data_IF_631652080025
#
_entry.id   IF_631652080025
#
_cell.length_a   1.000
_cell.length_b   1.000
_cell.length_c   1.000
_cell.angle_alpha   90.00
_cell.angle_beta   90.00
_cell.angle_gamma   90.00
#
_symmetry.space_group_name_H-M   'P 1'
#
loop_
_entity.id
_entity.type
_entity.pdbx_description
1 polymer ?
#
# COMPACT_ATOMS: atom_id res chain seq x y z
N UNK A 1 -36.07 -25.60 31.15
CA UNK A 1 -37.11 -24.69 31.36
C UNK A 1 -37.49 -23.48 30.35
N UNK A 2 -38.76 -24.21 29.83
CA UNK A 2 -39.17 -23.55 28.50
C UNK A 2 -39.64 -22.81 28.46
N UNK A 3 -39.88 -21.42 28.39
CA UNK A 3 -41.24 -20.75 28.89
C UNK A 3 -42.28 -20.66 27.41
N UNK A 4 -43.53 -20.89 27.59
CA UNK A 4 -44.33 -20.91 26.87
C UNK A 4 -45.18 -19.97 26.76
N UNK A 5 -45.39 -19.44 25.28
CA UNK A 5 -45.78 -17.73 24.82
C UNK A 5 -47.21 -18.14 24.65
N UNK A 6 -48.11 -17.18 25.28
CA UNK A 6 -49.83 -17.45 25.16
C UNK A 6 -50.05 -16.77 23.57
N UNK A 7 -51.08 -17.15 23.29
CA UNK A 7 -51.31 -16.61 21.89
C UNK A 7 -52.55 -15.07 22.02
N UNK A 8 -51.86 -13.66 21.54
CA UNK A 8 -52.67 -13.00 21.80
C UNK A 8 -53.85 -13.10 20.82
N UNK A 9 -54.80 -11.96 20.99
CA UNK A 9 -56.37 -12.16 20.60
C UNK A 9 -56.45 -11.71 19.17
N UNK A 10 -57.27 -11.86 18.19
CA UNK A 10 -57.51 -11.51 16.86
C UNK A 10 -58.25 -10.05 17.11
N UNK A 11 -57.28 -9.13 17.20
CA UNK A 11 -57.56 -7.93 16.98
C UNK A 11 -59.00 -7.36 15.52
N UNK A 12 -60.09 -6.82 15.75
CA UNK A 12 -61.35 -6.75 15.18
C UNK A 12 -60.55 -5.64 14.80
N UNK A 13 -60.88 -4.97 13.49
CA UNK A 13 -60.34 -4.39 12.40
C UNK A 13 -61.25 -2.87 12.73
N UNK A 14 -60.66 -1.77 12.95
CA UNK A 14 -60.43 -0.50 12.32
C UNK A 14 -59.58 -0.06 11.27
N UNK A 15 -60.40 0.62 10.75
CA UNK A 15 -60.12 0.97 9.27
C UNK A 15 -58.50 2.04 9.57
N UNK A 16 -57.39 1.53 9.59
CA UNK A 16 -56.10 2.26 9.58
C UNK A 16 -56.22 3.02 8.24
N UNK A 17 -55.77 4.39 8.70
CA UNK A 17 -55.62 5.13 8.11
C UNK A 17 -53.74 4.74 7.49
N UNK A 18 -53.99 5.09 5.69
CA UNK A 18 -52.78 4.05 5.48
C UNK A 18 -51.43 4.52 5.82
N UNK A 19 -51.18 3.74 6.96
CA UNK A 19 -49.46 4.45 7.73
C UNK A 19 -48.61 4.42 6.89
N UNK A 20 -48.36 6.00 6.09
CA UNK A 20 -47.48 6.21 5.31
C UNK A 20 -45.96 5.83 5.46
N UNK A 21 -45.69 5.61 4.23
CA UNK A 21 -44.18 4.86 4.54
C UNK A 21 -43.42 5.34 5.10
N UNK A 22 -42.58 5.53 6.00
CA UNK A 22 -41.27 5.92 6.61
C UNK A 22 -40.22 5.43 5.90
N UNK A 23 -39.39 6.93 6.00
CA UNK A 23 -38.18 6.50 5.78
C UNK A 23 -36.73 6.78 6.96
N UNK A 24 -35.78 5.99 7.42
CA UNK A 24 -34.70 6.95 8.15
C UNK A 24 -33.46 6.94 7.41
N UNK A 25 -33.39 8.63 7.78
CA UNK A 25 -32.31 9.31 6.74
C UNK A 25 -31.41 9.94 7.71
N UNK A 26 -29.86 9.96 7.58
CA UNK A 26 -29.03 10.85 8.30
C UNK A 26 -28.92 11.75 7.69
N UNK A 27 -29.20 12.93 7.99
CA UNK A 27 -29.63 14.78 6.93
C UNK A 27 -27.99 15.30 7.71
N UNK A 28 -27.18 15.57 7.06
CA UNK A 28 -26.00 16.08 8.24
C UNK A 28 -26.12 17.43 7.08
N UNK A 29 -26.47 18.56 7.96
CA UNK A 29 -25.95 20.18 8.21
C UNK A 29 -24.64 20.30 8.37
N UNK A 30 -24.59 21.99 8.11
CA UNK A 30 -22.97 22.34 8.76
C UNK A 30 -22.68 22.40 10.22
N UNK A 31 -23.53 22.46 10.92
CA UNK A 31 -23.71 22.47 12.45
C UNK A 31 -23.27 20.65 13.25
N UNK A 32 -23.93 20.26 12.07
CA UNK A 32 -24.41 18.70 12.81
C UNK A 32 -25.09 17.91 12.06
N UNK A 33 -25.32 16.90 12.62
CA UNK A 33 -26.31 15.74 11.70
C UNK A 33 -27.29 14.73 12.40
N UNK A 34 -28.31 15.00 11.74
CA UNK A 34 -29.26 13.87 12.62
C UNK A 34 -30.08 12.86 11.99
N UNK A 35 -30.10 11.96 12.80
CA UNK A 35 -30.62 10.47 12.32
C UNK A 35 -32.87 11.22 12.35
N UNK A 36 -32.96 11.15 10.99
CA UNK A 36 -34.79 11.56 10.60
C UNK A 36 -35.11 10.41 10.29
N UNK A 37 -36.33 9.87 10.78
CA UNK A 37 -37.35 9.31 10.44
C UNK A 37 -37.99 10.45 9.71
N UNK A 38 -38.52 10.13 8.57
CA UNK A 38 -39.54 11.29 7.71
C UNK A 38 -40.47 10.61 6.48
N UNK A 39 -41.20 10.95 6.60
CA UNK A 39 -43.04 10.30 5.70
C UNK A 39 -41.74 10.33 4.12
N UNK A 40 -41.96 8.91 4.07
CA UNK A 40 -41.56 9.10 2.36
C UNK A 40 -42.27 9.67 1.38
N UNK A 41 -43.70 9.71 1.69
CA UNK A 41 -45.20 10.79 0.53
C UNK A 41 -44.96 12.16 1.22
N UNK A 42 -44.05 12.66 2.00
CA UNK A 42 -43.92 14.10 1.90
C UNK A 42 -42.87 14.74 1.05
N UNK A 43 -42.73 15.88 0.76
CA UNK A 43 -42.80 16.65 -0.87
C UNK A 43 -40.84 16.97 -0.15
N UNK A 44 -39.79 17.18 -0.64
CA UNK A 44 -38.61 17.53 -0.38
C UNK A 44 -38.79 18.90 0.60
N UNK A 45 -39.62 19.68 0.04
CA UNK A 45 -39.79 20.91 0.47
C UNK A 45 -40.17 21.21 1.99
N UNK A 46 -41.10 20.35 1.80
CA UNK A 46 -41.71 20.13 3.53
C UNK A 46 -41.03 20.05 4.67
N UNK A 47 -40.41 18.83 4.36
CA UNK A 47 -38.86 18.21 4.89
C UNK A 47 -37.58 18.79 5.34
N UNK A 48 -37.06 19.72 4.14
CA UNK A 48 -36.38 20.69 4.39
C UNK A 48 -36.33 21.77 5.47
N UNK A 49 -37.58 22.36 5.07
CA UNK A 49 -37.87 23.38 5.98
C UNK A 49 -38.00 22.93 7.43
N UNK A 50 -38.52 21.80 7.90
CA UNK A 50 -38.44 21.14 9.23
C UNK A 50 -37.09 20.51 9.73
N UNK A 51 -36.38 20.06 8.77
CA UNK A 51 -34.71 19.68 9.05
C UNK A 51 -34.44 21.02 8.98
N UNK A 52 -34.29 21.90 8.33
CA UNK A 52 -33.59 22.83 8.59
C UNK A 52 -33.59 23.78 9.94
N UNK A 53 -35.25 23.82 10.62
CA UNK A 53 -35.34 24.46 11.62
C UNK A 53 -34.95 23.72 12.77
N UNK A 54 -34.96 22.13 12.65
CA UNK A 54 -34.24 21.71 13.80
C UNK A 54 -32.76 21.82 13.41
N UNK A 55 -32.02 21.39 12.71
CA UNK A 55 -30.62 21.56 12.59
C UNK A 55 -29.73 22.45 12.35
N UNK A 56 -30.56 23.89 12.31
CA UNK A 56 -30.04 25.28 12.08
C UNK A 56 -30.43 26.00 13.08
N UNK A 57 -30.58 26.11 14.24
CA UNK A 57 -31.45 26.87 15.04
C UNK A 57 -31.09 28.39 15.50
N UNK A 58 -31.71 29.10 14.51
CA UNK A 58 -31.11 31.01 14.67
C UNK A 58 -30.83 30.81 13.37
N UNK A 59 -30.56 30.02 12.11
CA UNK A 59 -30.72 30.80 10.81
C UNK A 59 -31.99 30.97 10.31
N UNK A 60 -32.03 32.27 9.54
CA UNK A 60 -33.25 32.75 8.76
C UNK A 60 -33.64 31.06 8.20
N UNK A 61 -34.82 30.76 8.33
CA UNK A 61 -35.43 29.71 7.93
C UNK A 61 -35.83 29.69 6.38
N UNK A 62 -35.64 30.77 5.84
CA UNK A 62 -35.90 31.21 4.49
C UNK A 62 -34.75 31.11 3.37
N UNK A 63 -33.61 31.15 4.14
CA UNK A 63 -32.23 31.37 3.40
C UNK A 63 -30.76 30.92 3.81
N UNK A 64 -30.26 30.71 4.07
CA UNK A 64 -28.57 30.10 4.16
C UNK A 64 -27.92 31.57 4.43
N UNK A 65 -26.62 31.52 4.84
CA UNK A 65 -25.93 33.11 5.27
C UNK A 65 -25.74 33.73 3.73
N UNK A 66 -25.90 33.22 2.82
CA UNK A 66 -25.85 34.04 1.56
C UNK A 66 -26.85 34.40 1.12
N UNK A 67 -28.26 34.38 1.74
CA UNK A 67 -29.80 34.45 1.45
C UNK A 67 -30.18 33.72 0.29
N UNK A 68 -29.59 32.28 -0.31
CA UNK A 68 -30.12 31.47 -0.58
C UNK A 68 -31.01 30.17 0.39
N UNK A 69 -31.55 29.63 -0.65
CA UNK A 69 -32.39 28.46 -0.32
C UNK A 69 -32.07 27.17 -0.28
N UNK A 70 -32.39 26.92 1.04
CA UNK A 70 -31.66 25.28 1.92
C UNK A 70 -32.23 23.75 0.61
N UNK A 71 -31.36 22.92 0.26
CA UNK A 71 -31.68 22.05 -0.44
C UNK A 71 -31.48 20.50 0.35
N UNK A 72 -31.95 20.04 0.09
CA UNK A 72 -31.57 18.08 0.65
C UNK A 72 -30.19 17.77 -0.95
N UNK A 73 -29.39 17.27 -0.35
CA UNK A 73 -28.22 16.81 -1.69
C UNK A 73 -28.27 15.29 -1.22
N UNK A 74 -28.18 14.41 -1.63
CA UNK A 74 -27.76 12.91 -1.97
C UNK A 74 -26.55 13.14 -2.19
N UNK A 75 -25.95 12.09 -1.41
CA UNK A 75 -23.99 12.35 -1.41
C UNK A 75 -23.79 11.73 -2.44
N UNK A 76 -22.91 12.91 -3.26
CA UNK A 76 -22.28 12.37 -4.88
C UNK A 76 -23.50 12.92 -6.03
N UNK A 77 -24.58 13.69 -5.51
CA UNK A 77 -26.02 13.77 -5.99
C UNK A 77 -26.00 15.33 -6.65
N UNK A 78 -26.85 15.51 -7.59
CA UNK A 78 -27.60 17.33 -7.42
C UNK A 78 -29.25 17.48 -6.49
N UNK A 79 -28.92 18.54 -6.31
CA UNK A 79 -30.33 18.73 -4.99
C UNK A 79 -31.33 18.03 -5.59
N UNK A 80 -31.90 17.67 -4.52
CA UNK A 80 -33.51 17.03 -4.91
C UNK A 80 -34.64 17.70 -5.21
N UNK A 81 -35.58 17.80 -6.29
CA UNK A 81 -36.20 18.94 -6.53
C UNK A 81 -37.31 18.89 -5.39
N UNK A 82 -37.77 19.87 -5.31
CA UNK A 82 -38.78 20.55 -3.82
C UNK A 82 -40.11 19.97 -4.08
N UNK A 83 -40.61 20.16 -5.23
CA UNK A 83 -42.07 19.33 -5.46
C UNK A 83 -42.37 17.79 -5.35
N UNK A 84 -40.84 17.38 -5.28
CA UNK A 84 -41.24 15.63 -5.22
C UNK A 84 -41.15 15.33 -3.84
N UNK A 85 -41.58 13.67 -3.64
CA UNK A 85 -41.55 13.18 -2.48
C UNK A 85 -40.54 12.78 -2.24
N UNK A 86 -39.91 12.22 -1.09
CA UNK A 86 -38.41 11.49 -0.90
C UNK A 86 -38.84 10.38 -1.95
N UNK A 87 -39.61 9.61 -1.68
CA UNK A 87 -39.77 8.17 -2.38
C UNK A 87 -39.61 8.09 -3.85
N UNK A 88 -40.31 9.35 -4.35
CA UNK A 88 -40.23 9.66 -6.00
C UNK A 88 -38.93 10.45 -6.12
N UNK A 89 -38.23 10.95 -5.78
CA UNK A 89 -36.86 11.39 -5.68
C UNK A 89 -36.03 10.01 -5.35
N UNK A 90 -36.34 8.92 -5.33
CA UNK A 90 -35.59 7.85 -4.64
C UNK A 90 -34.81 7.80 -3.53
N UNK A 91 -34.98 8.20 -2.35
CA UNK A 91 -34.23 8.33 -1.48
C UNK A 91 -35.01 7.42 -0.68
N UNK A 92 -34.45 6.29 -0.04
CA UNK A 92 -34.06 5.12 0.44
C UNK A 92 -33.84 5.15 2.11
N UNK A 93 -34.61 4.09 2.76
CA UNK A 93 -33.84 4.27 3.88
C UNK A 93 -32.04 3.61 4.28
N UNK A 94 -31.81 4.38 5.36
CA UNK A 94 -30.55 4.33 5.70
C UNK A 94 -30.15 5.39 4.70
N UNK A 95 -30.07 5.92 3.59
CA UNK A 95 -29.21 7.24 2.89
C UNK A 95 -28.84 8.21 3.76
N UNK A 96 -27.73 9.15 3.31
CA UNK A 96 -27.11 10.07 3.96
C UNK A 96 -27.29 11.18 2.95
N UNK A 97 -28.29 12.27 3.66
CA UNK A 97 -28.63 13.28 2.97
C UNK A 97 -27.90 14.45 3.71
N UNK A 98 -27.48 15.71 2.36
CA UNK A 98 -26.54 17.01 3.14
C UNK A 98 -27.53 17.93 3.00
N UNK A 99 -28.08 19.12 4.17
CA UNK A 99 -28.76 19.99 3.77
C UNK A 99 -27.47 21.22 3.54
N UNK A 100 -27.84 22.15 2.38
CA UNK A 100 -26.63 22.90 2.04
C UNK A 100 -27.60 23.79 1.04
N UNK A 101 -26.99 25.15 0.89
CA UNK A 101 -28.00 26.45 0.02
C UNK A 101 -27.08 25.83 -1.56
N UNK A 102 -28.07 26.03 -2.50
CA UNK A 102 -27.29 25.91 -3.73
C UNK A 102 -26.49 27.09 -4.55
N UNK A 103 -25.70 27.00 -5.24
CA UNK A 103 -25.15 25.80 -5.28
C UNK A 103 -24.02 24.96 -4.55
N UNK A 104 -24.53 23.88 -3.60
CA UNK A 104 -23.91 23.49 -2.81
C UNK A 104 -22.32 23.01 -3.13
N UNK A 105 -21.43 23.46 -2.45
CA UNK A 105 -19.72 23.18 -3.02
C UNK A 105 -19.80 21.46 -3.27
N UNK A 106 -19.84 21.12 -4.26
CA UNK A 106 -19.89 19.84 -4.40
C UNK A 106 -19.12 19.06 -3.60
N UNK A 107 -20.00 17.95 -2.98
CA UNK A 107 -19.09 17.32 -1.74
C UNK A 107 -18.34 16.60 -3.06
N UNK A 108 -17.25 16.23 -2.27
CA UNK A 108 -16.18 15.98 -3.33
C UNK A 108 -16.39 14.65 -3.84
N UNK A 109 -16.62 14.95 -5.24
CA UNK A 109 -17.13 13.95 -5.57
C UNK A 109 -16.69 12.14 -5.50
N UNK A 110 -17.16 11.23 -5.05
CA UNK A 110 -16.57 10.17 -5.22
C UNK A 110 -16.55 9.94 -6.59
N UNK A 111 -15.22 9.57 -7.03
CA UNK A 111 -14.78 9.25 -8.46
C UNK A 111 -14.99 8.03 -8.93
N UNK A 112 -15.98 7.62 -9.17
CA UNK A 112 -16.70 6.40 -9.80
C UNK A 112 -15.60 5.89 -10.95
N UNK A 113 -15.17 6.78 -11.34
CA UNK A 113 -14.27 6.63 -12.70
C UNK A 113 -12.82 6.95 -12.32
N UNK A 114 -11.99 5.87 -12.47
CA UNK A 114 -10.71 5.85 -11.95
C UNK A 114 -10.36 6.74 -13.49
N UNK A 115 -10.75 7.18 -14.74
CA UNK A 115 -9.57 8.09 -15.80
C UNK A 115 -10.71 9.26 -15.61
N UNK A 116 -11.31 9.38 -14.58
CA UNK A 116 -11.90 11.05 -14.34
C UNK A 116 -11.19 11.32 -13.68
N UNK A 117 -10.76 10.93 -12.43
CA UNK A 117 -10.37 10.87 -11.04
C UNK A 117 -8.68 11.10 -11.94
N UNK A 118 -7.93 10.33 -12.64
CA UNK A 118 -6.80 10.70 -13.47
C UNK A 118 -6.89 11.80 -14.41
N UNK A 119 -7.63 12.37 -14.95
CA UNK A 119 -7.68 13.03 -15.92
C UNK A 119 -7.78 14.27 -15.29
N UNK A 120 -8.71 14.51 -14.42
CA UNK A 120 -8.99 15.82 -12.92
C UNK A 120 -7.64 15.91 -12.11
N UNK A 121 -6.69 14.88 -11.87
CA UNK A 121 -5.70 14.69 -11.10
C UNK A 121 -4.62 15.15 -11.91
N UNK A 122 -4.87 14.58 -13.62
CA UNK A 122 -3.95 15.04 -14.59
C UNK A 122 -4.03 16.11 -15.43
N UNK A 123 -4.97 17.19 -15.14
CA UNK A 123 -5.28 18.72 -15.33
C UNK A 123 -4.91 18.92 -14.07
N UNK A 124 -4.75 18.80 -13.15
CA UNK A 124 -3.85 19.21 -11.62
C UNK A 124 -2.47 18.63 -11.79
N UNK A 125 -2.07 17.37 -13.00
CA UNK A 125 -0.41 16.91 -12.70
C UNK A 125 0.39 18.24 -12.67
N UNK A 126 1.32 18.43 -12.05
CA UNK A 126 2.26 19.41 -12.17
C UNK A 126 2.37 19.47 -13.41
N UNK A 127 2.33 20.97 -14.10
CA UNK A 127 3.12 21.55 -15.32
C UNK A 127 4.58 21.71 -14.40
N UNK A 128 5.68 22.12 -15.59
CA UNK A 128 6.83 22.10 -15.00
C UNK A 128 6.80 23.22 -13.98
N UNK A 129 6.87 22.61 -13.30
CA UNK A 129 6.96 22.83 -11.38
C UNK A 129 8.47 22.65 -10.90
N UNK A 130 8.76 24.06 -9.76
CA UNK A 130 10.77 24.19 -9.54
C UNK A 130 10.40 22.91 -8.48
N UNK A 131 9.35 22.04 -8.17
CA UNK A 131 9.27 20.60 -7.29
C UNK A 131 9.34 19.37 -8.51
N UNK A 132 9.51 19.70 -9.32
CA UNK A 132 10.42 18.40 -10.25
C UNK A 132 12.03 18.70 -10.64
N UNK A 133 12.47 20.52 -10.26
CA UNK A 133 13.81 20.21 -10.11
C UNK A 133 13.91 19.90 -8.91
N UNK A 134 13.14 19.99 -7.97
CA UNK A 134 13.75 19.48 -6.51
C UNK A 134 13.91 18.02 -6.81
N UNK A 135 13.05 16.97 -7.56
CA UNK A 135 13.32 15.69 -7.41
C UNK A 135 14.27 15.42 -8.34
N UNK A 136 14.76 15.95 -9.51
CA UNK A 136 15.69 15.98 -10.05
C UNK A 136 16.94 16.24 -9.45
N UNK A 137 17.11 17.28 -8.69
CA UNK A 137 18.32 17.65 -7.63
C UNK A 137 18.43 16.72 -7.02
N UNK A 138 17.84 15.92 -5.96
CA UNK A 138 17.64 15.15 -5.30
C UNK A 138 17.75 13.64 -5.66
N UNK A 139 16.95 13.29 -7.02
CA UNK A 139 18.11 12.60 -7.27
C UNK A 139 19.51 12.23 -7.85
N UNK A 140 20.06 13.76 -8.44
CA UNK A 140 21.34 13.87 -8.96
C UNK A 140 22.24 14.00 -7.64
N UNK A 141 21.66 14.51 -6.66
CA UNK A 141 22.63 14.71 -5.46
C UNK A 141 23.17 13.17 -4.81
N UNK A 142 21.76 12.07 -4.76
CA UNK A 142 21.86 10.87 -4.74
C UNK A 142 22.72 9.87 -5.64
N UNK A 143 22.61 10.28 -6.95
CA UNK A 143 23.58 9.77 -7.87
C UNK A 143 25.03 10.30 -7.70
N UNK A 144 25.39 11.20 -7.34
CA UNK A 144 26.38 11.90 -6.75
C UNK A 144 27.45 11.44 -6.02
N UNK A 145 26.26 11.28 -4.93
CA UNK A 145 26.78 10.68 -3.59
C UNK A 145 27.16 9.15 -3.16
N UNK A 146 26.32 8.24 -4.49
CA UNK A 146 26.58 6.62 -4.58
C UNK A 146 28.03 6.87 -5.21
N UNK A 147 28.36 8.04 -6.58
CA UNK A 147 29.44 7.97 -7.05
C UNK A 147 30.60 7.93 -5.94
N UNK A 148 30.24 9.22 -5.38
CA UNK A 148 31.91 9.39 -4.03
C UNK A 148 31.47 8.38 -3.29
N UNK A 149 30.58 7.76 -2.97
CA UNK A 149 30.79 6.44 -1.62
C UNK A 149 31.48 5.55 -2.62
N UNK A 150 31.13 4.67 -3.86
CA UNK A 150 31.55 4.17 -4.65
C UNK A 150 33.49 4.47 -4.90
N UNK A 151 33.85 5.69 -5.30
CA UNK A 151 35.22 6.14 -5.24
C UNK A 151 35.87 5.96 -4.16
N UNK A 152 34.98 6.66 -3.00
CA UNK A 152 35.73 6.11 -1.66
C UNK A 152 36.25 5.15 -1.46
N UNK A 153 35.25 3.43 -1.93
CA UNK A 153 35.86 2.39 -1.97
C UNK A 153 37.17 2.29 -2.54
N UNK A 154 38.04 2.82 -3.40
CA UNK A 154 38.78 2.77 -4.06
C UNK A 154 39.87 3.84 -3.66
N UNK A 155 39.67 4.18 -2.61
CA UNK A 155 40.60 5.17 -2.22
C UNK A 155 41.50 4.41 -0.70
N UNK A 156 42.77 4.08 -0.67
CA UNK A 156 43.42 4.00 0.48
C UNK A 156 42.60 4.62 1.91
N UNK A 157 41.83 4.60 2.51
CA UNK A 157 41.44 5.54 4.01
C UNK A 157 40.92 4.41 4.67
N UNK A 158 40.35 3.23 4.07
CA UNK A 158 39.51 1.99 5.34
C UNK A 158 37.82 2.75 5.06
N UNK A 159 37.25 2.44 5.94
CA UNK A 159 35.94 2.40 6.26
C UNK A 159 35.68 3.94 6.98
N UNK A 160 36.71 5.00 7.22
CA UNK A 160 36.54 5.98 7.98
C UNK A 160 35.91 6.85 6.73
N UNK A 161 36.62 6.73 5.91
CA UNK A 161 36.01 7.81 4.33
C UNK A 161 34.32 8.09 4.40
N UNK A 162 33.82 6.70 4.23
CA UNK A 162 32.24 6.70 3.56
C UNK A 162 31.68 7.09 4.66
N UNK A 163 32.24 6.66 6.16
CA UNK A 163 31.83 6.75 7.40
C UNK A 163 31.29 8.54 8.07
N UNK A 164 32.80 8.98 7.63
CA UNK A 164 32.26 10.70 8.04
C UNK A 164 31.95 11.44 6.36
N UNK A 165 31.62 11.16 5.67
CA UNK A 165 30.99 11.25 4.59
C UNK A 165 29.28 11.25 4.95
N UNK A 166 28.73 10.12 5.17
CA UNK A 166 27.43 9.81 5.96
C UNK A 166 26.91 10.61 6.72
N UNK A 167 28.08 10.53 8.00
CA UNK A 167 27.78 11.86 9.17
C UNK A 167 27.71 13.15 8.96
N UNK A 168 28.71 13.39 7.76
CA UNK A 168 28.52 14.65 7.43
C UNK A 168 27.78 15.34 6.62
N UNK A 169 26.40 14.37 5.69
CA UNK A 169 25.75 14.34 5.13
C UNK A 169 24.45 14.73 5.74
N UNK A 170 24.15 13.91 6.66
CA UNK A 170 23.25 13.71 7.89
C UNK A 170 23.16 14.79 9.03
N UNK A 171 24.16 15.39 9.26
CA UNK A 171 24.77 16.63 10.11
C UNK A 171 24.33 17.45 8.93
N UNK A 172 24.63 18.13 7.86
CA UNK A 172 24.23 19.13 6.96
C UNK A 172 22.59 18.82 6.73
N UNK A 173 22.25 17.47 6.74
CA UNK A 173 20.00 17.80 6.78
C UNK A 173 19.72 17.77 8.24
N UNK A 174 20.19 17.96 9.22
CA UNK A 174 19.94 18.43 10.78
C UNK A 174 20.34 19.64 10.90
N UNK A 175 21.71 19.98 10.36
CA UNK A 175 21.63 21.95 10.39
C UNK A 175 20.78 22.47 9.69
N UNK A 176 20.31 22.27 8.50
CA UNK A 176 19.50 22.40 7.60
C UNK A 176 17.89 22.51 7.99
N UNK A 177 17.93 21.50 8.62
CA UNK A 177 16.44 21.65 9.61
C UNK A 177 16.59 22.88 10.52
N UNK A 178 17.07 22.52 11.41
CA UNK A 178 17.30 23.40 12.71
C UNK A 178 17.16 25.26 12.16
N UNK A 179 18.19 25.35 10.97
CA UNK A 179 18.00 26.95 10.38
C UNK A 179 16.81 26.99 9.96
N UNK A 180 15.63 26.19 9.33
CA UNK A 180 14.63 26.93 9.24
C UNK A 180 14.14 27.68 9.98
N UNK A 181 13.40 29.14 9.54
CA UNK A 181 12.77 29.86 10.61
C UNK A 181 11.67 29.16 10.19
N UNK A 182 10.99 28.88 11.69
CA UNK A 182 9.54 28.45 11.36
C UNK A 182 8.53 28.79 10.47
N UNK A 183 8.58 29.31 9.51
CA UNK A 183 7.53 30.49 8.48
C UNK A 183 6.22 29.11 8.82
N UNK A 184 5.16 29.79 8.81
CA UNK A 184 3.71 29.57 8.93
C UNK A 184 3.42 28.99 7.63
N UNK A 185 2.74 27.54 8.50
CA UNK A 185 2.22 26.15 7.71
C UNK A 185 2.05 26.22 6.31
N UNK A 186 1.49 27.53 5.56
CA UNK A 186 1.11 27.93 4.42
C UNK A 186 2.13 27.78 3.70
N UNK A 187 3.77 27.99 4.10
CA UNK A 187 4.67 28.61 2.98
C UNK A 187 5.16 27.14 2.95
N UNK A 188 4.41 26.75 1.49
CA UNK A 188 5.05 25.75 0.22
C UNK A 188 6.01 24.55 0.52
N UNK A 189 5.46 23.69 0.33
CA UNK A 189 6.22 22.31 0.25
C UNK A 189 7.89 22.20 -0.19
N UNK A 190 8.33 23.14 -0.79
CA UNK A 190 9.29 23.53 -1.88
C UNK A 190 10.24 23.48 -1.11
N UNK A 191 10.26 24.24 0.41
CA UNK A 191 11.81 24.80 1.15
C UNK A 191 12.32 23.11 2.01
N UNK A 192 11.45 21.84 1.69
CA UNK A 192 11.78 20.89 2.09
C UNK A 192 12.95 20.23 1.50
N UNK A 193 13.51 19.88 0.28
CA UNK A 193 13.84 19.25 -1.01
C UNK A 193 15.55 19.38 -0.48
N UNK A 194 16.27 20.52 -0.26
CA UNK A 194 17.66 19.94 0.05
C UNK A 194 18.00 19.34 1.42
N UNK A 195 16.84 19.28 2.41
CA UNK A 195 17.15 18.70 3.46
C UNK A 195 16.80 17.29 3.69
N UNK A 196 15.86 16.87 2.54
CA UNK A 196 15.71 15.45 2.06
C UNK A 196 16.83 14.66 1.13
N UNK A 197 17.29 15.73 0.00
CA UNK A 197 18.85 15.33 -1.06
C UNK A 197 19.56 15.39 -0.02
N UNK A 198 20.00 15.76 1.23
CA UNK A 198 21.04 15.44 1.69
C UNK A 198 20.69 14.08 2.79
N UNK A 199 19.25 13.92 3.18
CA UNK A 199 19.44 12.59 4.06
C UNK A 199 19.53 11.44 3.29
N UNK A 200 18.84 11.45 1.73
CA UNK A 200 19.01 10.53 0.73
C UNK A 200 20.65 10.17 1.06
N UNK A 201 21.02 11.33 0.11
CA UNK A 201 22.59 11.07 -0.56
C UNK A 201 23.63 10.11 0.69
N UNK A 202 22.67 10.32 2.37
CA UNK A 202 23.63 9.90 3.27
C UNK A 202 23.70 8.52 2.85
N UNK A 203 22.34 7.62 2.36
CA UNK A 203 22.12 6.18 2.31
C UNK A 203 23.09 5.36 1.57
N UNK A 204 23.88 6.20 0.58
CA UNK A 204 24.73 5.06 -0.10
C UNK A 204 26.17 5.37 0.50
N UNK A 205 26.49 6.62 1.01
CA UNK A 205 27.31 6.44 2.22
C UNK A 205 27.79 5.54 2.95
N UNK A 206 26.63 5.44 4.22
CA UNK A 206 26.28 4.21 5.03
C UNK A 206 26.71 2.55 4.30
N UNK A 207 25.71 2.27 2.86
CA UNK A 207 26.40 1.23 2.49
C UNK A 207 27.47 1.16 2.15
N UNK A 208 28.08 2.18 1.49
CA UNK A 208 29.73 2.22 1.18
C UNK A 208 30.58 1.90 2.39
N UNK A 209 29.82 2.55 3.83
CA UNK A 209 30.78 2.54 5.31
C UNK A 209 30.73 0.78 5.29
N UNK A 210 29.63 0.36 5.29
CA UNK A 210 29.65 -1.11 5.43
C UNK A 210 30.22 -2.36 4.75
N UNK A 211 30.31 -1.73 3.25
CA UNK A 211 30.86 -2.40 2.73
C UNK A 211 32.22 -2.51 2.68
N UNK A 212 32.97 -1.49 2.69
CA UNK A 212 34.29 -0.69 2.77
C UNK A 212 35.18 -2.05 4.85
N UNK A 213 33.78 -1.70 5.56
CA UNK A 213 34.16 -2.73 7.06
C UNK A 213 34.27 -3.96 6.64
N UNK A 214 33.47 -4.66 5.60
CA UNK A 214 32.81 -6.29 5.39
C UNK A 214 34.41 -6.70 4.41
N UNK A 215 34.77 -5.67 3.58
CA UNK A 215 36.24 -6.05 2.65
C UNK A 215 37.42 -5.97 4.00
N UNK A 216 37.60 -4.94 4.81
CA UNK A 216 38.79 -4.90 5.65
C UNK A 216 38.75 -6.15 6.67
N UNK A 217 37.57 -6.79 6.89
CA UNK A 217 37.32 -7.60 7.42
C UNK A 217 38.10 -9.21 6.73
N UNK A 218 38.22 -9.20 5.35
CA UNK A 218 38.77 -10.06 4.43
C UNK A 218 37.89 -11.07 4.31
N UNK A 219 36.43 -10.84 4.72
CA UNK A 219 35.15 -11.75 4.18
C UNK A 219 34.85 -11.84 2.77
N UNK A 220 33.89 -12.99 2.93
CA UNK A 220 33.53 -13.64 1.96
C UNK A 220 32.42 -12.34 1.33
N UNK A 221 31.86 -12.32 -0.15
CA UNK A 221 30.54 -11.77 -0.18
C UNK A 221 29.63 -11.60 0.86
N UNK A 222 29.26 -12.74 1.36
CA UNK A 222 28.63 -12.54 2.38
C UNK A 222 28.69 -11.36 3.59
N UNK A 223 29.73 -11.69 4.29
CA UNK A 223 30.27 -10.93 5.71
C UNK A 223 29.58 -9.17 4.94
N UNK A 224 30.08 -8.92 3.62
CA UNK A 224 30.42 -7.40 3.31
C UNK A 224 28.79 -7.11 2.84
N UNK A 225 27.88 -8.02 2.51
CA UNK A 225 26.29 -7.78 2.60
C UNK A 225 25.81 -7.42 3.38
N UNK A 226 26.38 -8.11 4.42
CA UNK A 226 25.55 -8.07 6.42
C UNK A 226 25.90 -6.75 6.72
N UNK A 227 27.32 -6.60 6.60
CA UNK A 227 27.22 -5.21 6.93
C UNK A 227 26.95 -4.03 6.21
N UNK A 228 26.84 -4.36 4.51
CA UNK A 228 26.01 -2.86 3.84
C UNK A 228 24.94 -2.67 4.38
N UNK A 229 23.93 -4.04 4.36
CA UNK A 229 23.07 -4.27 4.75
C UNK A 229 22.21 -3.67 6.22
N UNK A 230 23.22 -3.60 7.30
CA UNK A 230 23.23 -2.97 8.61
C UNK A 230 23.45 -1.68 8.68
N UNK A 231 24.18 -1.46 7.97
CA UNK A 231 24.52 0.13 7.62
C UNK A 231 23.97 0.81 7.20
N UNK A 232 22.52 0.09 6.20
CA UNK A 232 22.06 0.79 5.55
C UNK A 232 20.65 1.08 6.76
N UNK A 233 20.03 -0.03 7.24
CA UNK A 233 19.36 -0.52 8.22
C UNK A 233 19.65 1.41 8.96
N UNK A 234 20.85 1.14 9.55
CA UNK A 234 21.28 2.00 10.86
C UNK A 234 21.07 3.62 10.31
N UNK A 235 21.68 3.66 8.64
CA UNK A 235 21.87 5.09 8.35
C UNK A 235 20.10 5.59 8.31
N UNK A 236 19.11 4.42 8.02
CA UNK A 236 17.58 4.86 7.81
C UNK A 236 17.01 5.35 9.13
N UNK A 237 17.50 4.21 10.25
CA UNK A 237 17.28 4.99 11.55
C UNK A 237 17.69 6.20 11.67
N UNK A 238 18.94 6.64 11.84
CA UNK A 238 19.48 7.75 12.16
C UNK A 238 18.74 8.60 11.00
N UNK A 239 18.17 8.82 9.92
CA UNK A 239 17.76 9.85 8.86
C UNK A 239 16.45 9.86 9.43
N UNK A 240 15.74 8.96 9.92
CA UNK A 240 14.66 8.71 10.60
C UNK A 240 14.04 9.90 12.15
N UNK A 241 15.29 9.49 12.68
CA UNK A 241 15.35 10.19 14.10
C UNK A 241 15.63 11.61 13.70
N UNK A 242 16.44 12.10 12.95
CA UNK A 242 17.17 13.53 12.59
C UNK A 242 16.39 14.30 11.63
N UNK A 243 15.25 13.49 10.83
CA UNK A 243 14.34 14.23 9.97
C UNK A 243 12.67 14.08 10.20
N UNK A 244 12.29 12.88 10.69
CA UNK A 244 10.83 12.40 11.05
C UNK A 244 9.76 12.51 10.14
N UNK A 245 9.75 13.32 9.14
CA UNK A 245 8.61 14.07 8.66
C UNK A 245 8.40 12.98 6.80
N UNK A 246 9.71 12.22 6.73
CA UNK A 246 9.75 11.59 6.01
C UNK A 246 9.73 10.40 5.76
N UNK A 247 9.36 9.42 7.10
CA UNK A 247 9.01 8.19 7.66
C UNK A 247 9.03 7.20 6.49
N UNK A 248 8.23 7.11 5.24
CA UNK A 248 8.45 6.66 4.02
C UNK A 248 9.53 6.14 3.65
N UNK A 249 10.28 6.99 2.95
CA UNK A 249 11.50 6.72 2.28
C UNK A 249 12.95 5.67 3.20
N UNK A 250 12.65 6.08 4.42
CA UNK A 250 13.71 5.50 5.93
C UNK A 250 13.30 4.44 5.95
N UNK A 251 11.39 4.15 6.16
CA UNK A 251 11.17 2.31 6.31
C UNK A 251 11.52 1.92 4.98
N UNK A 252 11.41 2.48 4.03
CA UNK A 252 11.67 1.70 2.76
C UNK A 252 13.16 1.42 2.39
N UNK A 253 14.60 2.35 2.78
CA UNK A 253 15.62 1.85 3.10
C UNK A 253 15.87 0.63 4.50
N UNK A 254 15.45 0.94 5.59
CA UNK A 254 15.52 0.34 6.67
C UNK A 254 15.27 -1.25 6.25
N UNK A 255 14.14 -1.32 6.02
CA UNK A 255 13.05 -2.72 4.99
C UNK A 255 13.68 -3.11 3.87
N UNK A 256 14.14 -2.85 3.52
CA UNK A 256 15.65 -3.26 2.12
C UNK A 256 17.21 -3.79 2.98
N UNK A 257 17.61 -2.86 3.83
CA UNK A 257 18.78 -3.51 4.58
C UNK A 257 18.57 -4.25 5.37
N UNK A 258 17.92 -4.64 6.13
CA UNK A 258 17.48 -5.63 7.21
C UNK A 258 16.90 -6.69 6.37
N UNK A 259 16.10 -6.62 5.05
CA UNK A 259 15.88 -7.90 4.23
C UNK A 259 17.43 -8.15 2.80
N UNK A 260 18.36 -7.84 3.20
CA UNK A 260 19.62 -8.02 2.72
C UNK A 260 20.27 -8.27 3.86
N UNK A 261 20.50 -7.76 4.91
CA UNK A 261 21.39 -8.09 6.20
C UNK A 261 21.07 -9.75 6.45
N UNK A 262 19.77 -10.05 7.10
CA UNK A 262 19.61 -11.45 7.73
C UNK A 262 20.01 -12.64 6.89
N UNK A 263 19.11 -12.68 5.30
CA UNK A 263 19.97 -13.89 4.73
C UNK A 263 21.87 -13.55 4.60
N UNK A 264 22.46 -12.78 4.76
CA UNK A 264 23.74 -12.24 4.77
C UNK A 264 24.11 -12.93 5.63
N UNK A 265 23.91 -12.73 7.11
CA UNK A 265 24.42 -12.95 8.48
C UNK A 265 24.17 -14.14 8.28
N UNK A 266 23.27 -15.02 8.16
CA UNK A 266 22.91 -16.58 8.02
C UNK A 266 23.86 -17.27 7.77
N UNK A 267 24.28 -16.80 5.93
CA UNK A 267 25.19 -17.55 5.30
C UNK A 267 26.60 -17.28 6.13
N UNK A 268 26.77 -15.58 7.05
CA UNK A 268 28.22 -15.10 7.14
C UNK A 268 28.94 -15.93 8.71
N UNK A 269 27.48 -16.13 9.28
CA UNK A 269 27.82 -16.84 10.33
C UNK A 269 28.04 -18.58 10.47
N UNK A 270 27.93 -18.92 8.96
CA UNK A 270 27.82 -20.31 8.86
C UNK A 270 26.80 -21.61 9.44
N UNK A 271 25.68 -20.14 9.64
CA UNK A 271 24.65 -21.16 10.03
C UNK A 271 24.01 -22.05 8.96
N UNK A 272 23.48 -21.37 8.01
CA UNK A 272 22.91 -22.16 6.82
C UNK A 272 23.55 -21.49 5.51
N UNK A 273 23.81 -22.58 4.04
CA UNK A 273 24.18 -22.13 3.10
C UNK A 273 23.08 -21.33 2.37
N UNK A 274 24.16 -20.30 1.64
CA UNK A 274 23.29 -19.24 0.96
C UNK A 274 21.71 -19.63 0.08
N UNK A 275 21.52 -20.65 -0.51
CA UNK A 275 19.98 -20.65 -1.22
C UNK A 275 18.70 -20.73 0.34
N UNK A 276 19.20 -21.72 1.08
CA UNK A 276 18.71 -21.91 2.66
C UNK A 276 18.61 -20.48 3.56
N UNK A 277 19.80 -19.54 3.27
CA UNK A 277 19.04 -18.20 3.87
C UNK A 277 18.49 -17.65 2.91
N UNK A 278 18.42 -17.57 1.95
CA UNK A 278 17.78 -16.84 1.28
C UNK A 278 16.09 -17.29 1.21
N UNK A 279 14.88 -18.80 1.49
CA UNK A 279 14.70 -19.30 1.36
C UNK A 279 13.77 -18.54 2.47
N UNK A 280 14.99 -18.73 3.57
CA UNK A 280 13.76 -18.52 4.88
C UNK A 280 13.24 -16.90 4.86
N UNK A 281 14.69 -15.82 4.54
CA UNK A 281 14.08 -14.42 4.58
C UNK A 281 12.61 -13.93 3.53
N UNK A 282 12.76 -14.68 2.10
CA UNK A 282 12.10 -15.32 1.35
C UNK A 282 10.42 -15.13 2.03
N UNK A 283 10.57 -16.49 2.99
CA UNK A 283 9.27 -16.97 3.50
C UNK A 283 9.00 -15.93 4.68
N UNK A 284 9.79 -15.30 5.51
CA UNK A 284 9.60 -13.76 6.52
C UNK A 284 8.89 -12.95 5.90
N UNK A 285 9.52 -12.43 4.47
CA UNK A 285 9.02 -11.68 4.08
C UNK A 285 7.79 -11.51 3.87
N UNK A 286 7.27 -12.92 3.40
CA UNK A 286 5.49 -13.02 3.13
C UNK A 286 4.55 -12.77 4.34
N UNK A 287 5.57 -13.67 5.49
CA UNK A 287 4.82 -13.16 6.72
C UNK A 287 4.88 -11.42 6.99
N UNK A 288 5.54 -11.27 6.81
CA UNK A 288 5.82 -9.60 6.87
C UNK A 288 4.93 -9.01 5.84
N UNK A 289 4.62 -9.38 5.08
CA UNK A 289 4.06 -8.33 3.96
C UNK A 289 2.05 -9.07 4.56
N UNK A 290 2.00 -9.94 5.45
CA UNK A 290 0.46 -9.71 6.18
C UNK A 290 0.91 -8.99 7.64
N UNK A 291 1.88 -9.03 8.30
CA UNK A 291 1.79 -8.01 9.55
C UNK A 291 1.69 -6.48 9.58
N UNK A 292 2.49 -6.28 8.12
CA UNK A 292 2.79 -5.18 8.37
C UNK A 292 1.90 -3.92 8.07
N UNK A 293 0.66 -3.88 7.32
CA UNK A 293 -0.80 -3.38 8.06
C UNK A 293 -0.68 -3.21 9.59
N UNK A 294 -0.67 -3.96 10.50
CA UNK A 294 -0.87 -4.44 11.55
C UNK A 294 0.07 -3.61 12.33
N UNK A 295 1.16 -3.82 12.05
CA UNK A 295 2.73 -3.36 12.72
C UNK A 295 2.86 -1.69 12.46
N UNK A 296 2.55 -1.39 11.27
CA UNK A 296 2.30 -0.05 10.80
C UNK A 296 1.27 0.84 11.73
N UNK A 297 0.28 0.49 11.66
CA UNK A 297 -0.92 0.72 12.60
C UNK A 297 -0.65 1.31 14.24
N UNK A 298 -0.06 -0.18 14.85
CA UNK A 298 -0.15 -0.15 15.80
C UNK A 298 1.23 0.45 16.52
N UNK A 299 2.04 0.67 15.96
CA UNK A 299 3.59 1.66 15.91
C UNK A 299 2.93 2.89 16.07
N UNK A 300 2.13 3.82 15.26
CA UNK A 300 1.54 4.77 15.09
C UNK A 300 0.65 5.17 16.46
N UNK A 301 -0.33 4.67 16.45
CA UNK A 301 -1.09 4.61 17.62
C UNK A 301 -0.45 4.93 19.09
N UNK A 302 1.08 4.17 19.05
CA UNK A 302 1.39 4.61 20.35
C UNK A 302 1.53 5.83 20.78
N UNK A 303 1.95 7.06 19.83
CA UNK A 303 2.74 8.37 20.00
C UNK A 303 1.73 9.43 20.26
N UNK A 304 0.67 9.56 19.75
CA UNK A 304 -0.07 10.19 20.53
C UNK A 304 -1.65 9.87 19.98
N UNK A 305 -2.72 9.97 21.35
CA UNK A 305 -4.36 9.85 20.59
C UNK A 305 -4.79 11.56 21.05
N UNK A 306 -4.40 12.29 19.59
CA UNK A 306 -5.06 13.22 19.05
C UNK A 306 -6.27 13.23 18.45
N UNK A 307 -7.70 13.35 19.37
CA UNK A 307 -9.26 13.35 18.38
C UNK A 307 -9.32 14.00 17.24
N UNK A 308 -8.41 15.12 17.01
CA UNK A 308 -8.82 16.13 15.50
C UNK A 308 -8.73 15.49 14.44
N UNK A 309 -10.14 15.52 13.50
CA UNK A 309 -10.38 15.16 12.25
C UNK A 309 -9.32 15.72 11.37
N UNK A 310 -8.20 16.61 11.39
CA UNK A 310 -7.67 16.66 10.27
C UNK A 310 -6.17 15.98 10.74
N UNK A 311 -5.94 15.89 11.75
CA UNK A 311 -4.92 15.21 12.30
C UNK A 311 -4.75 13.67 11.98
N UNK A 312 -6.21 12.81 12.22
CA UNK A 312 -6.35 11.60 11.57
C UNK A 312 -6.05 11.62 10.36
N UNK A 313 -6.59 12.42 9.66
CA UNK A 313 -6.38 12.42 8.37
C UNK A 313 -4.80 12.28 7.69
N UNK A 314 -4.08 13.38 8.63
CA UNK A 314 -2.56 13.26 7.89
C UNK A 314 -1.92 12.16 8.43
N UNK A 315 -2.42 11.85 9.48
CA UNK A 315 -1.82 10.57 10.51
C UNK A 315 -2.41 9.09 9.52
N UNK A 316 -3.08 8.98 8.87
CA UNK A 316 -3.60 8.07 7.87
C UNK A 316 -2.95 8.41 6.80
N UNK A 317 -2.48 9.38 6.02
CA UNK A 317 -2.00 9.17 4.78
C UNK A 317 -0.73 9.24 4.93
N UNK A 318 0.32 9.51 6.18
CA UNK A 318 1.65 9.36 6.54
C UNK A 318 1.81 7.69 6.94
N UNK A 319 1.04 7.27 7.44
CA UNK A 319 0.87 5.89 7.74
C UNK A 319 0.94 5.00 6.50
N UNK A 320 0.00 5.33 5.51
CA UNK A 320 -0.42 4.78 4.37
C UNK A 320 0.68 5.38 3.74
N UNK A 321 1.78 5.83 3.13
CA UNK A 321 2.59 6.14 2.78
C UNK A 321 4.00 5.34 3.16
N UNK A 322 4.14 5.24 4.23
CA UNK A 322 4.82 4.23 4.98
C UNK A 322 4.71 3.07 4.39
N UNK A 323 3.87 2.60 4.47
CA UNK A 323 3.15 0.97 4.51
C UNK A 323 3.97 0.87 2.77
N UNK A 324 3.39 1.64 1.81
CA UNK A 324 3.72 1.28 0.50
C UNK A 324 5.03 1.45 0.05
N UNK A 325 5.62 2.19 1.12
CA UNK A 325 7.40 2.29 1.27
C UNK A 325 7.89 0.84 1.45
N UNK A 326 7.35 0.27 2.65
CA UNK A 326 8.21 -0.72 3.50
C UNK A 326 7.79 -2.04 2.56
N UNK A 327 6.58 -1.87 1.63
CA UNK A 327 6.32 -3.06 0.57
C UNK A 327 7.13 -2.90 -0.29
N UNK A 328 7.13 -1.79 -0.63
CA UNK A 328 7.96 -1.71 -2.13
C UNK A 328 9.17 -2.34 -2.05
N UNK A 329 9.92 -1.50 -1.14
CA UNK A 329 11.01 -1.92 -0.57
C UNK A 329 11.40 -3.52 -0.14
N UNK A 330 10.55 -4.29 0.42
CA UNK A 330 10.75 -5.41 0.41
C UNK A 330 10.49 -6.18 -0.62
N UNK A 331 9.26 -6.05 -1.32
CA UNK A 331 8.69 -6.63 -2.59
C UNK A 331 10.27 -6.55 -3.63
N UNK A 332 10.89 -5.36 -3.60
CA UNK A 332 12.39 -4.83 -4.18
C UNK A 332 13.70 -6.25 -3.93
N UNK A 333 13.78 -6.35 -2.78
CA UNK A 333 14.67 -7.12 -2.18
C UNK A 333 13.98 -8.76 -2.49
N UNK A 334 12.53 -9.25 -2.48
CA UNK A 334 12.28 -10.39 -2.54
C UNK A 334 12.17 -10.77 -3.72
N UNK A 335 12.04 -9.92 -4.87
CA UNK A 335 12.30 -10.14 -6.30
C UNK A 335 14.23 -10.66 -7.09
N UNK A 336 14.82 -9.72 -6.23
CA UNK A 336 16.23 -9.87 -6.15
C UNK A 336 16.90 -11.50 -5.28
N UNK A 337 15.94 -11.56 -4.27
CA UNK A 337 16.02 -13.35 -3.67
C UNK A 337 15.47 -14.22 -4.64
N UNK A 338 14.35 -14.13 -5.12
CA UNK A 338 13.74 -14.99 -6.10
C UNK A 338 14.98 -15.56 -7.17
N UNK A 339 15.39 -14.15 -7.93
CA UNK A 339 16.04 -14.37 -9.07
C UNK A 339 17.18 -15.16 -8.66
N UNK A 340 17.88 -14.61 -7.53
CA UNK A 340 19.63 -15.43 -7.56
C UNK A 340 19.18 -16.78 -6.70
N UNK A 341 17.88 -17.07 -6.30
CA UNK A 341 17.64 -18.37 -5.91
C UNK A 341 17.29 -19.51 -6.75
N UNK A 342 16.36 -19.00 -7.64
CA UNK A 342 16.07 -19.77 -8.75
C UNK A 342 17.21 -20.09 -9.55
N UNK A 343 17.92 -19.10 -10.12
CA UNK A 343 19.11 -19.52 -11.27
C UNK A 343 20.87 -19.91 -10.49
N UNK A 344 20.10 -20.03 -8.94
CA UNK A 344 21.78 -20.28 -8.56
C UNK A 344 21.17 -21.77 -8.15
N UNK A 345 20.37 -22.16 -8.32
CA UNK A 345 20.18 -23.80 -7.14
C UNK A 345 19.97 -25.01 -7.85
N UNK A 346 19.50 -24.97 -8.98
CA UNK A 346 18.85 -26.06 -9.96
C UNK A 346 18.05 -27.14 -9.57
N UNK A 347 18.04 -27.14 -8.53
CA UNK A 347 17.18 -28.59 -7.83
C UNK A 347 15.49 -28.03 -8.15
N UNK A 348 14.48 -29.00 -8.57
CA UNK A 348 12.95 -28.77 -8.33
C UNK A 348 12.36 -28.53 -7.04
N UNK A 349 12.92 -28.69 -5.81
CA UNK A 349 12.35 -28.36 -5.29
C UNK A 349 11.94 -27.08 -4.91
N UNK A 350 13.82 -26.14 -4.72
CA UNK A 350 13.73 -24.99 -4.82
C UNK A 350 12.84 -23.91 -6.01
N UNK A 351 13.05 -24.53 -7.27
CA UNK A 351 12.10 -24.24 -8.38
C UNK A 351 10.59 -24.27 -7.91
N UNK A 352 10.09 -25.17 -6.90
CA UNK A 352 8.54 -25.43 -6.48
C UNK A 352 8.64 -24.43 -5.72
N UNK A 353 9.47 -24.56 -4.55
CA UNK A 353 9.21 -23.04 -3.25
C UNK A 353 9.60 -21.70 -4.13
N UNK A 354 10.00 -21.30 -5.05
CA UNK A 354 10.55 -20.29 -6.00
C UNK A 354 9.06 -19.81 -6.93
N UNK A 355 8.59 -20.93 -7.16
CA UNK A 355 7.20 -20.78 -7.67
C UNK A 355 5.96 -20.43 -7.10
N UNK A 356 6.27 -21.45 -5.67
CA UNK A 356 4.88 -20.94 -4.85
C UNK A 356 4.94 -19.59 -4.29
N UNK A 357 6.41 -19.05 -3.83
CA UNK A 357 6.38 -17.79 -3.28
C UNK A 357 5.80 -16.30 -4.49
N UNK A 358 6.16 -16.73 -5.68
CA UNK A 358 5.98 -15.90 -6.91
C UNK A 358 4.74 -15.65 -7.30
N UNK A 359 3.77 -16.98 -7.11
CA UNK A 359 2.35 -17.11 -6.91
C UNK A 359 1.62 -16.84 -6.12
N UNK A 360 1.71 -16.90 -4.74
CA UNK A 360 1.71 -15.75 -3.29
C UNK A 360 1.28 -14.93 -3.64
N UNK A 361 3.02 -14.25 -3.86
CA UNK A 361 2.81 -12.62 -3.88
C UNK A 361 2.09 -12.44 -5.11
N UNK A 362 1.94 -12.58 -6.26
CA UNK A 362 0.48 -12.29 -7.47
C UNK A 362 -0.21 -12.05 -6.97
N UNK A 363 -0.90 -13.40 -6.49
CA UNK A 363 -2.52 -13.57 -5.79
C UNK A 363 -2.86 -12.60 -4.70
N UNK A 364 -1.81 -12.19 -3.79
CA UNK A 364 -1.76 -11.47 -2.57
C UNK A 364 -2.13 -10.04 -3.40
N UNK A 365 -1.45 -9.81 -4.36
CA UNK A 365 -1.51 -8.16 -4.80
C UNK A 365 -3.16 -8.07 -4.74
N UNK A 366 -4.08 -8.63 -4.99
CA UNK A 366 -5.52 -8.44 -5.23
C UNK A 366 -6.06 -8.04 -3.87
N UNK A 367 -5.64 -8.21 -2.85
CA UNK A 367 -6.15 -7.72 -1.28
C UNK A 367 -5.52 -6.26 -1.02
N UNK A 368 -4.36 -5.88 -1.75
CA UNK A 368 -4.45 -4.02 -1.62
C UNK A 368 -5.38 -3.37 -2.87
N UNK A 369 -5.47 -2.35 -1.89
CA UNK A 369 -6.21 -1.74 -2.72
C UNK A 369 -6.05 -0.53 -3.26
N UNK A 370 -4.39 -0.47 -3.59
CA UNK A 370 -3.67 0.53 -3.99
C UNK A 370 -2.50 -0.14 -4.76
N UNK A 371 -2.74 0.80 -5.66
CA UNK A 371 -1.45 0.37 -6.90
C UNK A 371 -0.27 0.17 -6.48
N UNK A 372 0.13 1.29 -6.08
CA UNK A 372 1.75 1.10 -5.70
C UNK A 372 2.06 -0.20 -4.89
N UNK A 373 1.57 -0.93 -3.85
CA UNK A 373 1.66 -2.00 -3.18
C UNK A 373 1.52 -3.05 -3.60
N UNK A 374 0.29 -3.30 -5.03
CA UNK A 374 -0.30 -4.37 -5.87
C UNK A 374 0.65 -4.29 -6.69
N UNK A 375 1.17 -3.37 -7.50
CA UNK A 375 2.12 -3.40 -8.33
C UNK A 375 3.79 -3.47 -8.34
N UNK A 376 4.13 -3.36 -7.00
CA UNK A 376 5.34 -3.72 -6.16
C UNK A 376 5.19 -5.33 -5.88
N UNK A 377 4.42 -5.83 -5.06
CA UNK A 377 3.89 -7.04 -4.54
C UNK A 377 3.83 -7.66 -6.00
N UNK A 378 3.13 -7.41 -7.44
CA UNK A 378 2.87 -8.38 -8.47
C UNK A 378 4.79 -8.42 -8.94
N UNK A 379 4.66 -7.25 -9.10
CA UNK A 379 6.38 -6.94 -10.05
C UNK A 379 7.21 -7.93 -9.10
N UNK A 380 7.43 -8.62 -7.64
CA UNK A 380 8.26 -9.18 -7.52
C UNK A 380 7.71 -10.65 -7.49
N UNK A 381 6.74 -10.79 -7.64
CA UNK A 381 5.94 -12.65 -8.26
C UNK A 381 6.51 -12.53 -9.23
N UNK A 382 6.42 -11.22 -10.74
CA UNK A 382 6.48 -11.80 -11.86
C UNK A 382 8.32 -11.83 -12.04
N UNK A 383 9.27 -10.90 -11.84
CA UNK A 383 10.45 -11.46 -11.67
C UNK A 383 11.05 -12.79 -11.20
N UNK A 384 10.00 -13.41 -9.99
CA UNK A 384 10.57 -14.32 -9.11
C UNK A 384 9.79 -15.63 -10.85
N UNK A 385 8.97 -15.18 -10.99
CA UNK A 385 8.43 -16.42 -11.81
C UNK A 385 9.07 -16.44 -13.47
N UNK A 386 9.91 -14.99 -13.65
CA UNK A 386 10.89 -14.92 -15.01
C UNK A 386 12.23 -15.61 -14.65
N UNK A 387 12.51 -15.78 -12.84
CA UNK A 387 13.85 -16.39 -12.62
C UNK A 387 13.63 -17.91 -12.82
N UNK A 388 12.32 -18.26 -11.99
CA UNK A 388 12.00 -19.89 -12.53
C UNK A 388 12.33 -20.45 -13.94
N UNK A 389 11.50 -19.63 -14.89
CA UNK A 389 11.64 -19.59 -16.23
C UNK A 389 13.28 -19.46 -16.59
N UNK A 390 13.61 -18.66 -16.50
CA UNK A 390 15.08 -18.81 -16.30
C UNK A 390 15.99 -20.09 -16.60
N UNK A 391 15.74 -20.30 -15.24
CA UNK A 391 16.55 -21.52 -14.45
C UNK A 391 16.13 -22.96 -14.99
N UNK A 392 15.01 -23.01 -16.06
CA UNK A 392 14.07 -24.18 -16.21
C UNK A 392 14.71 -24.43 -17.96
N UNK A 393 15.38 -23.00 -18.28
CA UNK A 393 15.84 -22.57 -19.91
C UNK A 393 17.20 -23.17 -19.32
N UNK A 394 17.42 -23.03 -18.83
CA UNK A 394 19.14 -23.23 -18.45
C UNK A 394 19.49 -24.76 -18.26
N UNK A 395 18.71 -25.64 -17.25
CA UNK A 395 18.96 -26.63 -16.89
C UNK A 395 18.42 -27.52 -17.57
N UNK A 396 16.95 -27.29 -17.90
CA UNK A 396 16.03 -28.35 -18.79
C UNK A 396 16.46 -28.54 -20.23
N UNK A 397 16.19 -29.38 -20.93
CA UNK A 397 16.07 -30.37 -22.19
C UNK A 397 15.28 -29.67 -23.31
N UNK A 398 15.23 -29.82 -24.27
CA UNK A 398 14.81 -29.00 -25.55
C UNK A 398 13.32 -28.90 -25.31
N UNK A 399 12.61 -30.15 -24.83
CA UNK A 399 11.28 -29.51 -24.65
C UNK A 399 10.87 -29.18 -23.67
N UNK A 400 11.37 -29.07 -22.27
CA UNK A 400 11.54 -27.62 -21.19
C UNK A 400 11.05 -26.61 -21.93
N UNK A 401 12.63 -26.56 -22.78
CA UNK A 401 12.64 -25.28 -23.28
C UNK A 401 11.58 -24.76 -24.14
N UNK A 402 10.89 -25.67 -25.19
CA UNK A 402 10.23 -25.17 -26.28
C UNK A 402 8.74 -25.04 -25.27
N UNK A 403 8.58 -25.44 -23.99
CA UNK A 403 7.23 -25.29 -23.25
C UNK A 403 7.17 -24.03 -22.41
N UNK A 404 8.26 -23.61 -21.79
CA UNK A 404 8.96 -22.68 -21.12
C UNK A 404 8.81 -21.36 -22.10
N UNK A 405 8.84 -21.54 -23.28
CA UNK A 405 9.39 -20.14 -24.08
C UNK A 405 7.83 -20.01 -24.64
N UNK A 406 6.56 -20.93 -25.11
CA UNK A 406 5.32 -21.20 -24.92
C UNK A 406 4.49 -20.53 -23.86
N UNK A 407 4.85 -21.17 -22.30
CA UNK A 407 4.01 -20.23 -21.37
C UNK A 407 4.72 -18.47 -21.41
N UNK A 408 5.76 -18.18 -21.72
CA UNK A 408 5.95 -16.74 -21.55
C UNK A 408 5.59 -15.84 -22.79
N UNK A 409 5.63 -16.28 -23.89
CA UNK A 409 4.43 -16.04 -24.99
C UNK A 409 3.39 -15.68 -24.28
N UNK A 410 2.54 -16.96 -23.97
CA UNK A 410 1.21 -16.52 -23.68
C UNK A 410 0.75 -15.69 -22.16
N UNK A 411 1.78 -15.50 -21.26
CA UNK A 411 2.38 -15.06 -20.17
C UNK A 411 2.22 -13.40 -21.40
N UNK A 412 3.20 -13.41 -21.73
CA UNK A 412 3.17 -11.95 -22.41
C UNK A 412 1.77 -11.70 -22.97
N UNK A 413 1.65 -12.59 -23.79
CA UNK A 413 0.02 -11.99 -24.74
C UNK A 413 -1.09 -11.62 -23.46
N UNK A 414 -1.47 -12.54 -22.48
CA UNK A 414 -2.60 -11.89 -21.34
C UNK A 414 -2.26 -10.84 -20.87
N UNK A 415 -0.77 -10.17 -20.59
CA UNK A 415 -0.60 -9.39 -19.68
C UNK A 415 -0.59 -7.71 -21.18
N UNK A 416 -0.36 -8.35 -22.48
CA UNK A 416 -0.50 -7.08 -23.26
C UNK A 416 -2.52 -6.89 -22.97
N UNK A 417 -3.25 -8.53 -23.32
CA UNK A 417 -4.23 -8.32 -23.63
C UNK A 417 -4.81 -7.79 -21.93
N UNK A 418 -4.43 -7.99 -21.39
CA UNK A 418 -5.36 -7.91 -20.11
C UNK A 418 -5.22 -5.80 -20.13
N UNK A 419 -3.78 -5.46 -20.45
CA UNK A 419 -3.39 -4.21 -20.59
C UNK A 419 -4.47 -3.34 -21.58
N UNK A 420 -4.80 -3.72 -22.69
CA UNK A 420 -5.45 -3.26 -23.92
C UNK A 420 -6.80 -3.80 -23.16
N UNK A 421 -7.45 -4.59 -22.73
CA UNK A 421 -9.08 -4.94 -22.36
C UNK A 421 -9.26 -3.77 -20.71
N UNK A 422 -8.18 -3.11 -20.16
CA UNK A 422 -8.07 -2.68 -19.06
C UNK A 422 -8.53 -1.05 -19.59
N UNK A 423 -7.94 -0.98 -20.57
CA UNK A 423 -7.95 0.71 -21.65
C UNK A 423 -9.49 0.69 -22.17
N UNK A 424 -10.18 -0.55 -22.43
CA UNK A 424 -11.23 -0.49 -23.57
C UNK A 424 -12.57 -0.80 -22.07
N UNK A 425 -12.08 -1.43 -21.04
CA UNK A 425 -13.26 -2.15 -20.08
C UNK A 425 -13.68 -0.68 -19.72
N UNK A 426 -13.68 0.50 -19.74
CA UNK A 426 -14.59 1.78 -18.96
C UNK A 426 -15.03 1.72 -20.15
N UNK A 427 -15.79 1.28 -21.20
CA UNK A 427 -16.64 1.93 -22.35
C UNK A 427 -17.80 0.51 -22.18
N UNK A 428 -17.09 -0.51 -21.87
CA UNK A 428 -18.38 -1.68 -21.76
C UNK A 428 -18.56 -2.36 -20.34
N UNK A 429 -19.46 -2.29 -19.64
CA UNK A 429 -19.94 -3.24 -17.96
C UNK A 429 -19.79 -4.82 -18.26
N UNK A 430 -19.87 -5.00 -19.77
CA UNK A 430 -19.55 -6.87 -20.06
C UNK A 430 -18.45 -7.73 -19.81
N UNK A 431 -17.04 -6.67 -19.77
CA UNK A 431 -15.97 -7.27 -19.77
C UNK A 431 -14.86 -8.11 -19.08
N UNK A 432 -14.04 -8.68 -19.18
CA UNK A 432 -12.95 -9.52 -18.78
C UNK A 432 -13.16 -8.80 -16.87
N UNK A 433 -12.84 -7.31 -16.86
CA UNK A 433 -13.59 -7.41 -15.15
C UNK A 433 -14.64 -7.37 -14.38
N UNK A 434 -15.78 -7.65 -15.43
CA UNK A 434 -17.08 -8.20 -14.83
C UNK A 434 -16.31 -9.30 -14.44
N UNK A 435 -16.28 -10.67 -15.01
CA UNK A 435 -15.60 -11.87 -14.52
C UNK A 435 -14.92 -11.88 -13.59
N UNK A 436 -13.76 -11.24 -13.38
CA UNK A 436 -12.95 -11.36 -12.46
C UNK A 436 -13.83 -10.74 -10.80
N UNK A 437 -14.91 -9.37 -11.20
CA UNK A 437 -15.52 -9.47 -10.02
C UNK A 437 -16.85 -10.58 -9.72
N UNK A 438 -16.94 -11.55 -10.68
CA UNK A 438 -18.37 -12.50 -9.72
C UNK A 438 -17.59 -13.31 -9.07
N UNK A 439 -18.22 -13.52 -8.05
CA UNK A 439 -18.00 -13.64 -6.46
C UNK A 439 -17.91 -15.55 -5.98
N UNK A 440 -17.95 -16.15 -7.52
CA UNK A 440 -17.29 -17.96 -7.73
C UNK A 440 -15.80 -17.82 -8.10
N UNK A 441 -15.60 -16.67 -9.15
CA UNK A 441 -13.95 -16.51 -9.68
C UNK A 441 -12.89 -15.77 -8.37
N UNK A 442 -13.59 -14.67 -7.44
CA UNK A 442 -13.01 -14.48 -6.08
C UNK A 442 -13.08 -15.67 -5.25
N UNK A 443 -13.82 -16.36 -5.01
CA UNK A 443 -13.81 -17.56 -4.03
C UNK A 443 -12.52 -18.72 -4.96
N UNK A 444 -12.70 -18.61 -5.94
CA UNK A 444 -11.36 -19.79 -6.73
C UNK A 444 -10.55 -19.04 -6.52
N UNK A 445 -10.14 -17.96 -6.58
CA UNK A 445 -8.96 -17.27 -6.13
C UNK A 445 -8.20 -17.10 -4.87
N UNK A 446 -9.18 -16.66 -4.09
CA UNK A 446 -8.86 -17.13 -2.62
C UNK A 446 -8.49 -18.60 -1.84
N UNK A 447 -8.97 -19.66 -2.87
CA UNK A 447 -8.45 -21.02 -2.75
C UNK A 447 -7.41 -21.49 -3.32
N UNK A 448 -6.83 -20.85 -4.32
CA UNK A 448 -5.58 -20.77 -4.97
C UNK A 448 -4.97 -20.14 -4.13
N UNK A 449 -5.08 -18.99 -3.69
CA UNK A 449 -4.13 -18.24 -3.20
C UNK A 449 -3.74 -18.74 -1.60
N UNK A 450 -4.88 -19.40 -0.55
CA UNK A 450 -4.25 -20.39 0.36
C UNK A 450 -3.70 -21.35 0.31
N UNK A 451 -4.01 -22.45 -1.07
CA UNK A 451 -3.42 -23.58 -1.36
C UNK A 451 -2.25 -23.32 -1.38
N UNK A 452 -1.84 -22.40 -2.28
CA UNK A 452 -0.37 -21.95 -2.55
C UNK A 452 0.69 -21.19 -1.74
N UNK A 453 -0.26 -20.79 -0.13
CA UNK A 453 0.27 -20.29 0.79
C UNK A 453 0.83 -21.02 1.56
N UNK A 454 -0.64 -22.07 1.73
CA UNK A 454 -0.02 -23.70 2.81
C UNK A 454 1.06 -24.21 2.38
N UNK A 455 1.56 -24.20 0.70
CA UNK A 455 2.55 -25.48 0.17
C UNK A 455 4.14 -24.55 0.41
N UNK A 456 4.05 -23.05 0.44
CA UNK A 456 5.70 -22.67 0.37
C UNK A 456 6.01 -23.29 2.05
N UNK A 457 5.35 -23.05 3.41
CA UNK A 457 5.90 -24.34 4.34
C UNK A 457 6.65 -25.54 4.28
N UNK A 458 6.18 -26.57 3.64
CA UNK A 458 6.83 -27.81 3.22
C UNK A 458 7.77 -27.57 2.24
N UNK A 459 7.42 -26.88 1.33
CA UNK A 459 8.34 -26.69 0.07
C UNK A 459 9.88 -26.16 0.99
N UNK A 460 9.37 -25.45 1.93
CA UNK A 460 10.79 -24.75 2.57
C UNK A 460 11.35 -25.56 3.24
N UNK A 461 10.69 -26.80 4.02
CA UNK A 461 11.08 -27.89 4.57
C UNK A 461 12.04 -28.42 3.62
N UNK A 462 11.61 -28.69 2.76
CA UNK A 462 12.70 -29.39 1.42
C UNK A 462 13.59 -28.41 1.02
N UNK A 463 13.70 -27.38 0.86
CA UNK A 463 15.05 -26.13 0.48
C UNK A 463 15.76 -26.71 1.68
N UNK A 464 15.36 -26.79 2.83
CA UNK A 464 15.84 -27.06 4.06
C UNK A 464 16.85 -28.20 4.27
N UNK A 465 16.02 -29.07 3.92
CA UNK A 465 16.42 -30.54 3.47
C UNK A 465 16.22 -31.00 4.60
N UNK A 466 15.18 -30.64 5.61
CA UNK A 466 14.61 -31.76 6.33
C UNK A 466 14.49 -33.19 6.17
N UNK A 467 13.46 -33.34 5.22
CA UNK A 467 12.70 -34.52 4.86
C UNK A 467 13.87 -35.49 4.24
N UNK A 468 15.09 -35.10 3.27
CA UNK A 468 16.04 -36.09 3.41
C UNK A 468 17.04 -36.36 4.37
N UNK A 469 17.14 -35.31 5.68
CA UNK A 469 17.84 -35.54 7.12
C UNK A 469 16.98 -36.86 8.23
N UNK A 470 15.42 -36.67 7.48
CA UNK A 470 14.35 -37.29 8.42
C UNK A 470 14.53 -38.66 7.68
N UNK A 471 14.70 -38.70 6.07
CA UNK A 471 14.40 -40.04 5.48
C UNK A 471 16.13 -40.83 6.18
N UNK A 472 17.04 -40.59 5.86
CA UNK A 472 18.21 -41.02 6.61
C UNK A 472 17.80 -41.40 7.80
N UNK A 473 17.76 -40.12 8.41
CA UNK A 473 17.76 -40.83 10.22
C UNK A 473 16.95 -42.23 9.87
N UNK A 474 15.74 -41.80 9.35
CA UNK A 474 14.70 -43.22 9.14
C UNK A 474 15.47 -44.80 8.98
N UNK A 475 16.21 -44.36 7.98
CA UNK A 475 16.83 -45.70 7.09
C UNK A 475 18.04 -46.16 8.40
N UNK A 476 18.46 -45.69 9.34
CA UNK A 476 19.35 -46.16 10.62
C UNK A 476 18.77 -47.20 11.47
N UNK A 477 17.15 -47.16 11.75
CA UNK A 477 16.30 -47.73 12.39
C UNK A 477 15.91 -49.19 11.73
#
# INVERSE_FOLDING_TARGET
MAMARQPSPPATGGREASGGAWCTVRVRGPEGAVDAALPADATVAEVVDELAARLLPGAPLVRGADGRPWYLHPTGAGPLPPGVSLESAGVRDGDVLHLGPWPMPRPAQPVDDGLVALAAGASRAPRWTVRRVGVLVTTLLVAVSAVGAAVSLAVPGGPLVPLALAALLLGLAALQRRARPTTPLDAAPAADLPTLGAGLASLPAWVAAGVAVGLAVRGGLSPVLTLAGSALAVGAGAAWLVLGERGPWWAAAGTLGVGVSLPSALVAGGVLPAPRAIAVALTLWLVLLVALPWLVTRSRTWIEPRADAEHLVDHAAATRHTLDAAVSAGSAAAAVGLWVLATSSGGGIVLGFCLAVSATAALRARRSLFVGESASVVGAGVVGLGGVGWALVLTGGPGVRGVVAVVAVAAVGALVGLGGALRTAEVTDDGVAAWWRRPRTQRLLGWCETGVAVAVLPLLAGVLGIYAAAADAGARF
#
